data_IF_077944588180
#
_entry.id   IF_077944588180
#
_cell.length_a   1.000
_cell.length_b   1.000
_cell.length_c   1.000
_cell.angle_alpha   90.00
_cell.angle_beta   90.00
_cell.angle_gamma   90.00
#
_symmetry.space_group_name_H-M   'P 1'
#
loop_
_entity.id
_entity.type
_entity.pdbx_description
1 polymer ?
#
# COMPACT_ATOMS: atom_id res chain seq x y z
N UNK A 1 -8.39 -12.43 5.78
CA UNK A 1 -7.06 -11.80 5.89
C UNK A 1 -7.90 -10.20 5.73
N UNK A 2 -6.58 -9.21 6.32
CA UNK A 2 -6.79 -7.83 5.97
C UNK A 2 -6.06 -6.81 5.86
N UNK A 3 -5.56 -6.19 5.49
CA UNK A 3 -5.00 -5.01 5.08
C UNK A 3 -5.74 -3.40 5.13
N UNK A 4 -4.64 -2.08 5.23
CA UNK A 4 -4.77 -0.69 4.67
C UNK A 4 -4.21 -0.34 3.81
N UNK A 5 -5.13 0.18 2.68
CA UNK A 5 -4.46 0.62 1.26
C UNK A 5 -4.62 2.16 1.04
N UNK A 6 -3.93 3.21 1.18
CA UNK A 6 -4.08 4.62 0.40
C UNK A 6 -4.44 4.45 -1.40
N UNK A 7 -5.33 5.08 -1.83
CA UNK A 7 -5.48 5.20 -3.21
C UNK A 7 -6.63 6.15 -3.17
N UNK A 8 -6.61 6.43 -4.78
CA UNK A 8 -7.66 7.30 -5.20
C UNK A 8 -8.91 7.34 -5.02
N UNK A 9 -9.43 8.04 -4.63
CA UNK A 9 -11.20 8.01 -4.30
C UNK A 9 -11.61 7.33 -5.42
N UNK A 10 -12.30 6.50 -5.78
CA UNK A 10 -13.31 5.79 -6.62
C UNK A 10 -12.05 5.01 -7.67
N UNK A 11 -11.07 5.11 -7.65
CA UNK A 11 -10.02 4.86 -8.64
C UNK A 11 -8.95 3.86 -8.00
N UNK A 12 -9.49 2.26 -7.15
CA UNK A 12 -8.92 1.64 -6.68
C UNK A 12 -7.40 0.98 -7.38
N UNK A 13 -7.36 0.67 -8.35
CA UNK A 13 -6.15 0.86 -9.53
C UNK A 13 -4.79 1.39 -9.02
N UNK A 14 -5.44 2.89 -8.81
CA UNK A 14 -4.73 3.76 -8.58
C UNK A 14 -4.43 4.17 -7.03
N UNK A 15 -3.63 3.55 -6.60
CA UNK A 15 -3.07 3.52 -5.10
C UNK A 15 -1.69 4.61 -4.89
N UNK A 16 -1.59 5.20 -4.26
CA UNK A 16 -0.18 5.30 -3.58
C UNK A 16 0.52 4.34 -3.20
N UNK A 17 1.31 3.39 -4.71
CA UNK A 17 2.48 2.72 -4.56
C UNK A 17 3.20 2.28 -5.47
N UNK A 18 4.80 2.10 -5.62
CA UNK A 18 5.29 2.12 -6.86
C UNK A 18 5.02 1.96 -8.32
N UNK A 19 5.70 2.67 -9.33
CA UNK A 19 5.32 2.37 -10.44
C UNK A 19 5.58 3.36 -11.66
N UNK A 20 6.67 4.25 -11.73
CA UNK A 20 6.67 4.65 -13.07
C UNK A 20 6.66 6.33 -13.11
N UNK A 21 6.75 6.63 -12.07
CA UNK A 21 6.65 8.56 -12.20
C UNK A 21 7.28 9.22 -12.38
N UNK A 22 7.63 10.15 -13.38
CA UNK A 22 8.67 11.75 -13.17
C UNK A 22 9.27 12.30 -11.74
N UNK A 23 11.00 12.41 -12.07
CA UNK A 23 11.34 12.13 -10.80
C UNK A 23 11.27 13.41 -10.31
N UNK A 24 10.65 14.30 -10.19
CA UNK A 24 10.64 15.56 -9.81
C UNK A 24 9.95 15.81 -8.92
N UNK A 25 9.54 14.44 -7.70
CA UNK A 25 8.81 14.98 -6.66
C UNK A 25 9.25 14.07 -5.44
N UNK A 26 10.46 13.52 -5.19
CA UNK A 26 11.06 12.38 -4.85
C UNK A 26 11.83 12.83 -3.76
N UNK A 27 12.66 13.71 -3.56
CA UNK A 27 13.90 14.08 -2.51
C UNK A 27 13.45 13.78 -1.75
N UNK A 28 11.83 14.22 -0.88
CA UNK A 28 11.82 13.82 0.90
C UNK A 28 11.47 12.94 0.92
N UNK A 29 10.84 11.65 -0.05
CA UNK A 29 10.18 10.33 -0.22
C UNK A 29 11.49 9.26 0.00
N UNK A 30 12.56 9.59 -0.96
CA UNK A 30 14.07 9.16 -0.81
C UNK A 30 14.85 8.77 0.18
N UNK A 31 14.23 10.22 0.22
CA UNK A 31 15.69 10.11 2.05
C UNK A 31 15.13 9.12 3.17
N UNK A 32 14.11 8.86 2.89
CA UNK A 32 13.33 8.18 4.03
C UNK A 32 14.21 6.71 4.36
N UNK A 33 15.14 6.66 5.25
CA UNK A 33 15.82 5.14 5.32
C UNK A 33 14.79 4.13 5.94
N UNK A 34 13.34 4.27 5.99
CA UNK A 34 12.39 3.37 6.50
C UNK A 34 11.40 3.32 5.48
N UNK A 35 11.25 4.16 4.05
CA UNK A 35 10.44 3.76 3.28
C UNK A 35 10.53 1.91 2.87
N UNK A 36 9.02 1.11 3.32
CA UNK A 36 10.06 -0.29 2.92
C UNK A 36 9.46 -0.36 1.54
N UNK A 37 10.10 -0.79 0.77
CA UNK A 37 10.15 -1.17 -0.94
C UNK A 37 9.76 -2.57 -0.39
N UNK A 38 8.79 -3.49 -1.25
CA UNK A 38 8.19 -4.83 -0.97
C UNK A 38 9.18 -5.72 -1.26
N UNK A 39 10.24 -5.68 -1.55
CA UNK A 39 12.03 -6.36 -1.97
C UNK A 39 12.44 -6.10 0.01
N UNK A 40 12.22 -5.08 0.25
CA UNK A 40 13.03 -4.92 1.95
C UNK A 40 11.59 -6.10 2.73
N UNK A 41 11.27 -6.41 2.61
CA UNK A 41 10.19 -8.09 2.77
C UNK A 41 10.23 -9.16 2.67
N UNK A 42 11.43 -9.69 3.49
CA UNK A 42 11.59 -11.03 3.43
C UNK A 42 10.47 -12.10 3.31
N UNK A 43 9.85 -12.30 4.10
CA UNK A 43 8.39 -12.99 4.25
C UNK A 43 7.23 -12.69 3.34
N UNK A 44 7.17 -11.72 3.59
CA UNK A 44 6.40 -11.02 1.94
C UNK A 44 6.88 -11.76 0.54
N UNK A 45 8.43 -11.85 0.41
CA UNK A 45 8.54 -12.69 -0.86
C UNK A 45 9.03 -13.58 -1.04
N UNK A 46 9.12 -14.59 0.53
CA UNK A 46 8.72 -15.83 0.37
C UNK A 46 7.08 -16.32 -0.12
N UNK A 47 5.66 -15.32 0.57
CA UNK A 47 4.78 -15.96 0.79
C UNK A 47 4.20 -15.30 -1.19
N UNK A 48 4.83 -14.36 -2.09
CA UNK A 48 4.53 -14.07 -3.27
C UNK A 48 4.77 -15.01 -4.07
N UNK A 49 6.27 -15.75 -3.46
CA UNK A 49 6.96 -16.61 -4.62
C UNK A 49 5.87 -17.91 -4.43
N UNK A 50 5.17 -18.90 -3.59
CA UNK A 50 3.90 -19.33 -3.25
C UNK A 50 3.22 -19.32 -3.55
N UNK A 51 2.52 -17.95 -4.07
CA UNK A 51 1.24 -17.54 -4.34
C UNK A 51 1.27 -17.42 -5.91
N UNK A 52 2.67 -17.05 -6.28
CA UNK A 52 2.70 -16.60 -8.01
C UNK A 52 3.11 -17.56 -8.81
N UNK A 53 3.98 -18.65 -7.92
CA UNK A 53 5.14 -19.46 -8.78
C UNK A 53 6.17 -18.51 -9.47
N UNK A 54 6.36 -17.19 -9.25
CA UNK A 54 7.36 -16.38 -9.59
C UNK A 54 7.50 -14.95 -9.06
N UNK A 55 9.29 -15.09 -9.55
CA UNK A 55 10.01 -13.99 -8.01
C UNK A 55 9.81 -12.04 -8.93
N UNK A 56 8.72 -12.18 -9.77
CA UNK A 56 8.63 -10.46 -10.51
C UNK A 56 7.06 -9.86 -10.06
N UNK A 57 7.94 -8.65 -9.62
CA UNK A 57 6.95 -7.82 -8.72
C UNK A 57 6.18 -7.23 -10.21
N UNK A 58 5.15 -7.21 -10.15
CA UNK A 58 4.29 -6.87 -11.57
C UNK A 58 3.14 -5.95 -11.15
N UNK A 59 2.52 -5.32 -12.44
CA UNK A 59 1.83 -3.75 -12.27
C UNK A 59 0.67 -4.92 -11.78
N UNK A 60 0.22 -5.68 -11.79
CA UNK A 60 -0.76 -5.96 -11.30
C UNK A 60 -0.91 -6.43 -9.24
N UNK A 61 -0.15 -6.04 -8.82
CA UNK A 61 -0.53 -5.75 -7.50
C UNK A 61 -1.13 -4.78 -7.21
N UNK A 62 -1.82 -5.04 -6.01
CA UNK A 62 -2.37 -3.99 -5.34
C UNK A 62 -1.38 -3.73 -3.79
N UNK A 63 -0.41 -2.89 -3.06
CA UNK A 63 0.07 -2.77 -2.38
C UNK A 63 -0.78 -1.93 -1.38
N UNK A 64 -0.44 -2.21 0.30
CA UNK A 64 -1.10 -1.95 1.63
C UNK A 64 0.04 -2.06 2.52
N UNK A 65 -0.78 -1.78 4.08
CA UNK A 65 0.05 -2.67 5.08
C UNK A 65 -0.89 -2.97 5.87
N UNK A 66 -0.10 -4.28 6.86
CA UNK A 66 -0.74 -5.09 7.44
C UNK A 66 -1.74 -4.50 8.74
N UNK A 67 -1.16 -3.04 9.15
CA UNK A 67 -1.63 -2.67 10.18
C UNK A 67 -1.75 -1.28 10.69
N UNK A 68 -2.98 -0.92 10.97
CA UNK A 68 -2.84 0.44 11.10
C UNK A 68 -1.79 1.25 11.51
N UNK A 69 -0.97 1.12 12.63
CA UNK A 69 0.51 1.43 12.74
C UNK A 69 0.98 1.78 11.81
N UNK A 70 1.67 0.42 10.82
CA UNK A 70 1.93 0.67 9.67
C UNK A 70 1.75 1.84 9.05
N UNK A 71 0.70 1.94 8.74
CA UNK A 71 0.28 2.78 7.50
C UNK A 71 0.57 4.48 8.00
N UNK A 72 0.09 4.59 9.84
CA UNK A 72 0.67 5.63 10.40
C UNK A 72 1.82 6.46 10.24
N UNK A 73 2.56 4.77 10.64
CA UNK A 73 4.03 5.48 10.32
C UNK A 73 4.42 6.04 9.21
N UNK A 74 3.81 5.30 8.32
CA UNK A 74 4.18 5.55 6.55
C UNK A 74 4.09 7.14 6.40
N UNK A 75 2.35 7.53 6.57
CA UNK A 75 1.93 8.56 6.39
C UNK A 75 2.49 10.17 7.67
N UNK A 76 3.96 9.76 7.92
CA UNK A 76 4.49 10.24 9.16
C UNK A 76 3.71 11.84 10.00
N UNK A 77 3.44 12.66 8.95
CA UNK A 77 2.89 13.95 9.75
C UNK A 77 1.39 14.52 9.10
N UNK A 78 0.72 15.12 9.87
CA UNK A 78 -0.37 15.37 9.98
C UNK A 78 -0.39 16.29 8.51
N UNK A 79 0.16 16.82 8.13
CA UNK A 79 0.55 17.59 7.09
C UNK A 79 0.42 16.96 5.67
N UNK A 80 1.17 16.01 5.51
CA UNK A 80 0.69 14.70 4.82
C UNK A 80 -0.50 14.09 4.29
N UNK A 81 -1.25 13.79 5.47
CA UNK A 81 -2.64 13.40 5.75
C UNK A 81 -3.69 14.16 5.29
N UNK A 82 -3.31 15.59 5.50
CA UNK A 82 -4.20 16.58 5.21
C UNK A 82 -3.78 16.94 3.53
N UNK A 83 -2.94 17.03 3.03
CA UNK A 83 -2.63 17.28 1.28
C UNK A 83 -3.30 15.82 0.64
N UNK A 84 -3.22 14.55 1.37
CA UNK A 84 -3.47 13.75 0.87
C UNK A 84 -4.91 13.75 0.80
N UNK A 85 -5.52 13.68 1.35
CA UNK A 85 -7.21 14.15 1.58
C UNK A 85 -7.30 15.18 0.27
N UNK A 86 -6.88 16.10 0.57
CA UNK A 86 -7.04 17.56 -0.38
C UNK A 86 -6.88 17.10 -1.72
N UNK A 87 -6.01 16.02 -2.05
CA UNK A 87 -5.71 15.70 -3.45
C UNK A 87 -6.64 13.97 -3.64
N UNK A 88 -7.77 14.16 -2.89
CA UNK A 88 -8.52 13.04 -3.22
C UNK A 88 -8.31 11.72 -2.65
N UNK A 89 -7.25 11.40 -2.23
CA UNK A 89 -6.81 9.86 -1.67
C UNK A 89 -7.78 9.58 -0.65
N UNK A 90 -8.07 8.24 0.36
CA UNK A 90 -8.86 7.60 1.00
C UNK A 90 -7.96 6.57 1.29
N UNK A 91 -8.20 6.25 2.83
CA UNK A 91 -7.63 4.88 3.20
C UNK A 91 -8.54 3.72 3.29
N UNK A 92 -8.56 2.88 2.36
CA UNK A 92 -9.17 1.43 2.37
C UNK A 92 -8.79 0.22 3.60
N UNK A 93 -9.65 0.41 3.76
CA UNK A 93 -9.70 -1.52 4.53
C UNK A 93 -10.13 -2.58 4.27
N UNK A 94 -9.30 -3.24 4.06
CA UNK A 94 -9.76 -4.39 2.72
C UNK A 94 -9.89 -5.41 3.47
N UNK A 95 -10.23 -6.56 3.21
CA UNK A 95 -10.60 -7.64 3.69
C UNK A 95 -10.45 -9.09 2.26
N UNK A 96 -9.14 -10.06 2.39
CA UNK A 96 -9.67 -10.98 1.58
C UNK A 96 -8.51 -12.14 1.83
N UNK A 97 -8.80 -13.36 1.25
CA UNK A 97 -7.92 -14.36 1.47
C UNK A 97 -6.51 -14.36 0.96
N UNK A 98 -6.78 -13.47 0.06
CA UNK A 98 -5.59 -13.55 -1.19
C UNK A 98 -4.46 -12.71 -0.44
N UNK A 99 -4.37 -11.99 0.29
CA UNK A 99 -3.36 -10.97 1.18
C UNK A 99 -2.27 -11.64 1.80
N UNK A 100 -1.26 -11.48 1.33
CA UNK A 100 0.20 -12.07 1.55
C UNK A 100 0.71 -11.11 2.75
N UNK A 101 1.35 -10.95 3.40
CA UNK A 101 1.86 -9.77 4.53
C UNK A 101 3.02 -10.15 4.78
N UNK A 102 3.95 -8.97 4.91
CA UNK A 102 4.78 -9.24 5.60
C UNK A 102 4.82 -8.37 6.56
N UNK A 103 6.56 -8.34 7.27
CA UNK A 103 6.95 -7.44 8.45
C UNK A 103 6.39 -5.60 8.28
N UNK A 104 5.94 -4.96 6.93
CA UNK A 104 6.31 -3.54 7.30
C UNK A 104 4.68 -3.66 5.95
N UNK A 105 4.77 -4.21 5.01
CA UNK A 105 3.42 -4.59 3.52
C UNK A 105 2.65 -5.14 4.17
N UNK A 106 1.75 -5.24 2.94
CA UNK A 106 0.78 -6.51 2.46
C UNK A 106 0.23 -5.90 1.11
N UNK A 107 0.33 -7.10 0.34
CA UNK A 107 0.01 -7.66 -0.93
C UNK A 107 -1.14 -8.20 -1.15
N UNK A 108 -2.43 -7.74 -2.49
CA UNK A 108 -2.79 -8.16 -2.73
C UNK A 108 -3.21 -8.46 -4.34
N UNK A 109 -3.52 -9.22 -4.98
CA UNK A 109 -3.50 -9.31 -6.61
C UNK A 109 -4.66 -8.65 -7.42
N UNK A 110 -4.20 -8.03 -8.05
CA UNK A 110 -5.49 -7.28 -8.69
C UNK A 110 -7.21 -8.04 -8.80
N UNK A 111 -6.66 -9.08 -9.49
CA UNK A 111 -7.77 -10.24 -9.83
C UNK A 111 -8.24 -11.09 -8.90
N UNK A 112 -7.67 -10.73 -7.77
CA UNK A 112 -7.74 -11.80 -6.93
C UNK A 112 -9.22 -10.89 -6.30
N UNK A 113 -10.80 -12.11 -5.22
CA UNK A 113 -11.89 -11.42 -4.94
C UNK A 113 -11.29 -10.62 -3.26
N UNK A 114 -11.68 -9.34 -3.20
CA UNK A 114 -11.41 -8.82 -1.86
C UNK A 114 -12.82 -7.97 -1.66
N UNK A 115 -13.05 -7.56 -0.32
CA UNK A 115 -14.33 -6.38 -0.04
C UNK A 115 -13.39 -5.46 0.45
N UNK A 116 -13.97 -4.33 0.27
CA UNK A 116 -13.79 -3.22 1.07
C UNK A 116 -14.77 -3.06 1.81
N UNK A 117 -14.21 -3.45 3.51
CA UNK A 117 -14.83 -3.25 4.39
C UNK A 117 -15.38 -1.75 5.27
N UNK A 118 -14.18 -0.68 4.37
CA UNK A 118 -14.01 0.56 5.29
C UNK A 118 -13.51 1.40 4.01
N UNK A 119 -13.97 2.90 4.10
CA UNK A 119 -13.13 3.80 3.78
C UNK A 119 -13.06 4.51 4.80
N UNK A 120 -11.89 5.57 4.83
CA UNK A 120 -11.54 6.68 5.71
C UNK A 120 -10.52 7.77 4.83
N UNK A 121 -11.10 8.89 5.19
CA UNK A 121 -10.22 9.94 4.95
C UNK A 121 -8.85 9.89 5.48
N UNK A 122 -7.89 10.48 4.29
CA UNK A 122 -6.33 10.28 5.51
C UNK A 122 -6.13 11.12 6.42
N UNK A 123 -6.73 12.64 6.64
CA UNK A 123 -7.03 13.27 7.91
C UNK A 123 -7.31 12.57 9.06
N UNK A 124 -8.16 11.60 9.36
CA UNK A 124 -8.64 10.85 10.32
C UNK A 124 -7.92 9.85 10.89
N UNK A 125 -6.73 9.63 10.37
CA UNK A 125 -6.07 8.39 10.60
C UNK A 125 -5.46 8.45 11.97
#
# INVERSE_FOLDING_TARGET
>A
MRMYRVHVKDLFEKGMYRGGGKWADWDEIQSSPRHPMPRDDDELMDNISNILGVYYIEPWMVFGFSTIAQLKFWIYKKKWREKLTELGFIVSYIESDYIARGSTQAVVHKNKPYEIIKTIKCSII
#
